data_IF_585570562727
#
_entry.id   IF_585570562727
#
_cell.length_a   1.000
_cell.length_b   1.000
_cell.length_c   1.000
_cell.angle_alpha   90.00
_cell.angle_beta   90.00
_cell.angle_gamma   90.00
#
_symmetry.space_group_name_H-M   'P 1'
#
loop_
_entity.id
_entity.type
_entity.pdbx_description
1 polymer ?
#
# COMPACT_ATOMS: atom_id res chain seq x y z
N UNK A 1 67.14 18.21 -55.18
CA UNK A 1 66.43 18.46 -53.92
C UNK A 1 64.89 18.10 -54.20
N UNK A 2 65.02 17.04 -53.23
CA UNK A 2 63.56 16.07 -53.17
C UNK A 2 62.89 16.80 -51.85
N UNK A 3 61.53 17.52 -51.93
CA UNK A 3 60.95 17.81 -50.98
C UNK A 3 60.02 16.54 -50.56
N UNK A 4 60.40 16.13 -48.75
CA UNK A 4 59.18 14.92 -48.20
C UNK A 4 58.24 15.93 -48.03
N UNK A 5 56.57 15.38 -48.70
CA UNK A 5 56.09 15.91 -47.51
C UNK A 5 55.43 14.97 -46.54
N UNK A 6 55.23 15.86 -45.17
CA UNK A 6 54.58 14.87 -44.02
C UNK A 6 53.41 15.03 -43.88
N UNK A 7 52.56 14.26 -44.30
CA UNK A 7 51.42 14.00 -44.21
C UNK A 7 50.74 13.51 -42.69
N UNK A 8 50.14 14.91 -41.90
CA UNK A 8 49.53 14.77 -40.58
C UNK A 8 48.37 13.69 -40.50
N UNK A 9 48.49 12.87 -39.93
CA UNK A 9 47.42 11.95 -39.61
C UNK A 9 46.27 12.16 -38.21
N UNK A 10 45.35 12.92 -38.55
CA UNK A 10 44.78 13.57 -37.45
C UNK A 10 43.98 12.56 -36.89
N UNK A 11 44.34 11.42 -35.64
CA UNK A 11 43.57 10.53 -35.32
C UNK A 11 42.52 11.57 -34.42
N UNK A 12 40.91 11.57 -35.23
CA UNK A 12 39.61 12.28 -34.69
C UNK A 12 39.73 10.79 -33.49
N UNK A 13 39.67 10.73 -32.20
CA UNK A 13 39.13 9.93 -30.88
C UNK A 13 38.09 9.93 -30.65
N UNK A 14 36.71 9.17 -31.48
CA UNK A 14 35.34 9.64 -31.54
C UNK A 14 34.97 9.11 -30.20
N UNK A 15 35.39 9.79 -28.77
CA UNK A 15 34.81 9.02 -27.68
C UNK A 15 33.24 8.70 -27.83
N UNK A 16 32.53 7.70 -28.32
CA UNK A 16 31.20 7.71 -27.91
C UNK A 16 31.07 7.19 -26.46
N UNK A 17 30.24 8.16 -26.32
CA UNK A 17 29.72 8.37 -24.60
C UNK A 17 28.44 7.44 -25.09
N UNK A 18 28.85 6.01 -24.17
CA UNK A 18 27.64 4.84 -24.11
C UNK A 18 27.04 5.47 -22.91
N UNK A 19 25.86 6.72 -23.18
CA UNK A 19 25.12 6.63 -22.30
C UNK A 19 24.05 5.06 -21.84
N UNK A 20 25.02 4.94 -20.90
CA UNK A 20 23.81 3.88 -19.95
C UNK A 20 22.82 4.21 -20.19
N UNK A 21 22.02 3.37 -20.37
CA UNK A 21 20.37 4.09 -20.48
C UNK A 21 20.21 3.43 -19.43
N UNK A 22 19.62 4.26 -18.30
CA UNK A 22 19.22 3.63 -17.22
C UNK A 22 17.64 2.72 -17.26
N UNK A 23 17.88 1.16 -16.63
CA UNK A 23 17.40 0.58 -17.03
C UNK A 23 16.23 1.10 -16.36
N UNK A 24 15.17 0.55 -16.97
CA UNK A 24 13.56 1.13 -16.65
C UNK A 24 12.92 0.49 -15.19
N UNK A 25 12.29 0.84 -14.40
CA UNK A 25 11.63 0.56 -12.91
C UNK A 25 10.48 -0.41 -13.22
N UNK A 26 10.32 -1.92 -12.52
CA UNK A 26 9.14 -2.25 -12.63
C UNK A 26 8.59 -2.89 -11.06
N UNK A 27 7.35 -2.73 -10.82
CA UNK A 27 6.72 -3.02 -9.64
C UNK A 27 5.30 -3.29 -9.38
N UNK A 28 5.78 -4.33 -8.59
CA UNK A 28 4.49 -4.99 -8.26
C UNK A 28 4.52 -5.56 -6.79
N UNK A 29 2.92 -5.42 -6.29
CA UNK A 29 3.03 -5.31 -5.18
C UNK A 29 1.64 -4.96 -4.61
N UNK A 30 1.76 -4.09 -3.23
CA UNK A 30 0.37 -3.18 -2.55
C UNK A 30 -0.12 -2.47 -3.05
N UNK A 31 -1.63 -2.92 -3.36
CA UNK A 31 -2.23 -2.06 -4.14
C UNK A 31 -2.77 -0.63 -3.02
N UNK A 32 -2.06 -0.54 -1.65
CA UNK A 32 -2.31 0.94 -1.06
C UNK A 32 -1.12 1.46 -1.45
N UNK A 33 0.08 0.76 -2.06
CA UNK A 33 1.45 1.91 -2.01
C UNK A 33 1.19 2.41 -4.09
N UNK A 34 0.71 1.14 -5.27
CA UNK A 34 0.50 1.03 -5.92
C UNK A 34 -0.43 2.02 -6.64
N UNK A 35 -1.49 2.44 -5.57
CA UNK A 35 -2.53 3.32 -6.01
C UNK A 35 -2.20 4.60 -5.31
N UNK A 36 -2.22 4.44 -3.89
CA UNK A 36 -1.83 5.46 -2.77
C UNK A 36 -1.14 6.77 -3.11
N UNK A 37 0.14 6.08 -3.90
CA UNK A 37 1.76 6.40 -3.61
C UNK A 37 1.59 6.75 -5.05
N UNK A 38 2.33 5.51 -5.68
CA UNK A 38 2.12 5.62 -7.24
C UNK A 38 2.01 5.93 -8.15
N UNK A 39 0.83 5.49 -8.40
CA UNK A 39 0.23 6.20 -9.19
C UNK A 39 -0.84 7.50 -8.62
N UNK A 40 -0.42 8.12 -7.20
CA UNK A 40 -1.46 9.49 -6.79
C UNK A 40 -0.07 10.53 -6.93
N UNK A 41 1.38 10.45 -7.73
CA UNK A 41 2.29 11.47 -8.30
C UNK A 41 3.84 10.50 -7.68
N UNK A 42 4.19 10.07 -6.97
CA UNK A 42 5.07 9.27 -6.99
C UNK A 42 5.99 9.56 -8.20
N UNK A 43 5.10 8.11 -8.97
CA UNK A 43 6.38 7.70 -10.01
C UNK A 43 6.29 9.11 -11.06
N UNK A 44 5.33 9.33 -11.17
CA UNK A 44 5.39 11.10 -12.43
C UNK A 44 6.98 11.59 -11.70
N UNK A 45 6.53 12.32 -10.78
CA UNK A 45 7.60 13.42 -10.16
C UNK A 45 8.91 12.39 -10.06
N UNK A 46 8.78 11.36 -9.64
CA UNK A 46 10.31 10.34 -9.74
C UNK A 46 10.70 10.62 -11.80
N UNK A 47 9.92 10.04 -12.00
CA UNK A 47 10.03 9.91 -14.09
C UNK A 47 10.84 11.32 -14.39
N UNK A 48 10.15 12.45 -14.09
CA UNK A 48 10.84 13.97 -14.05
C UNK A 48 12.00 14.00 -13.66
N UNK A 49 12.19 13.55 -12.22
CA UNK A 49 13.33 14.36 -11.84
C UNK A 49 14.67 13.15 -12.42
N UNK A 50 14.65 11.99 -12.55
CA UNK A 50 15.68 11.00 -12.78
C UNK A 50 15.68 10.87 -14.14
N UNK A 51 14.46 10.53 -15.05
CA UNK A 51 14.37 10.05 -16.72
C UNK A 51 14.13 8.57 -16.63
N UNK A 52 14.07 7.91 -14.68
CA UNK A 52 13.71 6.35 -15.31
C UNK A 52 12.30 6.23 -15.00
N UNK A 53 11.93 5.43 -16.15
CA UNK A 53 10.57 5.53 -16.00
C UNK A 53 9.80 3.60 -15.40
N UNK A 54 8.91 4.29 -15.27
CA UNK A 54 8.15 2.65 -14.37
C UNK A 54 7.18 2.16 -15.61
N UNK A 55 7.75 1.21 -16.29
CA UNK A 55 7.11 -0.04 -17.13
C UNK A 55 6.11 -0.68 -16.58
N UNK A 56 5.98 -0.91 -15.70
CA UNK A 56 4.93 -1.89 -14.85
C UNK A 56 4.52 -1.00 -13.94
N UNK A 57 3.24 -1.02 -13.18
CA UNK A 57 2.83 -0.91 -11.97
C UNK A 57 1.77 -1.95 -11.67
N UNK A 58 2.25 -3.21 -11.47
CA UNK A 58 1.15 -3.95 -10.88
C UNK A 58 0.91 -4.15 -9.27
N UNK A 59 -0.91 -4.64 -9.42
CA UNK A 59 -0.82 -4.19 -7.99
C UNK A 59 -1.90 -5.46 -7.26
N UNK A 60 -0.69 -6.59 -7.48
CA UNK A 60 -2.11 -8.04 -7.06
C UNK A 60 -1.71 -8.49 -5.71
N UNK A 61 -1.06 -7.75 -4.55
CA UNK A 61 -1.51 -7.50 -3.32
C UNK A 61 0.55 -8.15 -2.88
N UNK A 62 0.72 -7.42 -2.17
CA UNK A 62 1.92 -7.72 -1.12
C UNK A 62 2.35 -9.06 -1.38
N UNK A 63 1.96 -10.03 -0.58
CA UNK A 63 2.48 -11.33 -1.19
C UNK A 63 2.71 -11.83 -2.63
N UNK A 64 1.85 -11.52 -3.58
CA UNK A 64 1.81 -11.85 -4.65
C UNK A 64 3.12 -10.87 -5.45
N UNK A 65 3.26 -9.75 -5.37
CA UNK A 65 4.37 -8.96 -5.12
C UNK A 65 5.53 -8.92 -4.95
N UNK A 66 6.04 -9.64 -3.35
CA UNK A 66 7.03 -10.14 -3.07
C UNK A 66 7.48 -11.78 -3.94
N UNK A 67 6.58 -12.43 -3.93
CA UNK A 67 6.42 -13.36 -5.24
C UNK A 67 7.34 -13.21 -6.34
N UNK A 68 6.99 -12.27 -6.86
CA UNK A 68 7.53 -11.42 -8.47
C UNK A 68 8.45 -11.19 -8.05
N UNK A 69 9.20 -10.22 -7.44
CA UNK A 69 10.38 -10.21 -6.66
C UNK A 69 10.93 -11.30 -6.79
N UNK A 70 11.21 -12.00 -5.93
CA UNK A 70 11.68 -13.72 -5.73
C UNK A 70 11.81 -13.79 -6.67
N UNK A 71 10.99 -14.09 -7.75
CA UNK A 71 11.21 -14.66 -8.98
C UNK A 71 12.36 -13.99 -10.45
N UNK A 72 12.50 -12.73 -9.94
CA UNK A 72 13.04 -11.67 -10.57
C UNK A 72 12.42 -10.89 -11.86
N UNK A 73 11.00 -11.04 -11.50
CA UNK A 73 9.83 -10.43 -12.27
C UNK A 73 9.87 -8.98 -12.49
N UNK A 74 10.04 -7.94 -10.99
CA UNK A 74 10.17 -6.92 -11.25
C UNK A 74 11.50 -6.64 -10.07
N UNK A 75 11.62 -5.63 -10.34
CA UNK A 75 13.29 -4.79 -9.59
C UNK A 75 12.63 -4.47 -8.61
N UNK A 76 11.30 -3.81 -7.83
CA UNK A 76 10.97 -3.24 -6.60
C UNK A 76 9.56 -4.20 -6.44
N UNK A 77 9.56 -4.48 -5.00
CA UNK A 77 8.23 -4.98 -4.72
C UNK A 77 7.74 -3.92 -3.94
N UNK A 78 6.11 -4.17 -3.50
CA UNK A 78 5.62 -3.26 -2.28
C UNK A 78 5.21 -4.06 -1.48
N UNK A 79 5.62 -3.87 0.13
CA UNK A 79 4.42 -4.34 0.94
C UNK A 79 3.83 -3.31 1.81
N UNK A 80 2.59 -3.56 2.12
CA UNK A 80 1.97 -2.66 3.27
C UNK A 80 2.07 -3.54 4.43
N UNK A 81 2.66 -4.20 4.90
CA UNK A 81 2.86 -5.05 6.34
C UNK A 81 4.23 -5.54 6.75
N UNK A 82 4.80 -5.70 7.80
CA UNK A 82 5.91 -6.26 7.96
C UNK A 82 6.39 -7.57 6.99
N UNK A 83 7.85 -7.11 7.07
CA UNK A 83 7.88 -8.94 6.40
C UNK A 83 7.95 -9.75 6.91
N UNK A 84 7.63 -11.04 6.26
CA UNK A 84 7.05 -12.39 7.23
C UNK A 84 8.98 -13.06 7.48
N UNK A 85 8.75 -13.80 8.52
CA UNK A 85 10.29 -14.57 9.02
C UNK A 85 10.69 -14.99 7.66
N UNK A 86 10.25 -16.05 6.91
CA UNK A 86 10.50 -16.54 5.84
C UNK A 86 11.20 -15.63 4.39
N UNK A 87 10.41 -14.67 4.62
CA UNK A 87 11.11 -12.94 3.62
C UNK A 87 12.24 -12.84 3.71
N UNK A 88 12.43 -12.37 4.83
CA UNK A 88 13.67 -12.01 5.56
C UNK A 88 14.69 -12.89 5.56
N UNK A 89 14.34 -14.54 5.68
CA UNK A 89 15.29 -15.37 5.48
C UNK A 89 15.76 -16.05 4.04
N UNK A 90 15.04 -15.27 3.03
CA UNK A 90 15.48 -14.93 1.67
C UNK A 90 16.16 -13.78 1.05
N UNK A 91 16.55 -12.83 2.47
CA UNK A 91 17.40 -11.61 2.67
C UNK A 91 16.84 -10.27 1.56
N UNK A 92 15.80 -10.55 1.63
CA UNK A 92 14.67 -9.41 1.64
C UNK A 92 14.63 -8.48 2.25
N UNK A 93 15.02 -7.17 1.63
CA UNK A 93 14.84 -5.98 2.27
C UNK A 93 14.20 -4.94 2.33
N UNK A 94 13.30 -4.47 3.78
CA UNK A 94 12.09 -3.81 3.20
C UNK A 94 12.63 -2.04 3.84
N UNK A 95 12.80 -1.42 2.93
CA UNK A 95 12.68 -0.13 3.31
C UNK A 95 11.45 0.58 3.68
N UNK A 96 11.05 1.47 4.79
CA UNK A 96 9.71 2.27 4.91
C UNK A 96 9.77 3.39 4.98
N UNK A 97 8.56 3.78 3.88
CA UNK A 97 8.54 4.94 3.45
C UNK A 97 7.43 5.65 3.72
N UNK A 98 6.36 5.34 4.69
CA UNK A 98 5.53 5.58 5.44
C UNK A 98 4.66 4.27 6.30
N UNK A 99 3.32 4.90 7.10
CA UNK A 99 2.92 4.31 7.74
C UNK A 99 1.34 4.46 7.69
N UNK A 100 0.26 3.54 7.58
CA UNK A 100 -1.00 3.62 6.99
C UNK A 100 -1.66 2.67 8.10
N UNK A 101 -2.92 2.92 7.98
CA UNK A 101 -3.93 1.92 8.88
C UNK A 101 -4.99 1.33 8.43
N UNK A 102 -5.30 -0.11 8.74
CA UNK A 102 -6.45 -1.03 8.27
C UNK A 102 -7.36 -0.09 8.93
N UNK A 103 -8.23 0.65 8.84
CA UNK A 103 -9.42 1.61 9.31
C UNK A 103 -10.81 0.91 9.31
N UNK A 104 -11.69 0.97 10.27
CA UNK A 104 -12.82 0.49 9.95
C UNK A 104 -13.86 1.00 9.71
N UNK A 105 -14.54 1.05 8.59
CA UNK A 105 -15.57 2.19 8.13
C UNK A 105 -16.82 1.55 7.88
N UNK A 106 -17.93 2.75 8.69
CA UNK A 106 -19.08 2.37 8.59
C UNK A 106 -20.27 3.28 7.80
N UNK A 107 -21.37 3.52 7.23
CA UNK A 107 -22.48 4.34 6.63
C UNK A 107 -22.54 5.06 7.56
N UNK A 108 -21.95 6.67 6.73
CA UNK A 108 -22.46 7.73 7.99
C UNK A 108 -23.37 7.91 8.92
N UNK A 109 -24.54 7.39 8.63
CA UNK A 109 -25.80 7.46 9.23
C UNK A 109 -25.97 6.03 10.46
N UNK A 110 -24.54 5.17 10.65
CA UNK A 110 -24.69 4.45 11.40
C UNK A 110 -24.18 5.13 12.51
N UNK A 111 -24.94 4.58 13.72
CA UNK A 111 -24.56 5.64 15.52
C UNK A 111 -23.54 4.81 16.00
N UNK A 112 -22.58 3.86 15.63
CA UNK A 112 -21.66 3.33 16.15
C UNK A 112 -20.28 4.22 16.04
N UNK A 113 -19.68 4.56 17.03
CA UNK A 113 -18.66 5.47 17.27
C UNK A 113 -17.52 5.04 16.78
N UNK A 114 -17.30 3.81 17.89
CA UNK A 114 -16.12 2.70 18.39
C UNK A 114 -16.61 1.26 18.41
N UNK A 115 -15.48 0.32 18.16
CA UNK A 115 -15.90 -1.26 18.55
C UNK A 115 -14.66 -1.73 19.21
N UNK A 116 -14.81 -2.45 19.96
CA UNK A 116 -13.78 -3.12 20.50
C UNK A 116 -13.05 -4.05 19.56
N UNK A 117 -12.56 -4.96 19.76
CA UNK A 117 -11.23 -6.09 18.85
C UNK A 117 -12.58 -7.31 19.15
N UNK A 118 -12.67 -7.62 20.21
CA UNK A 118 -13.50 -8.40 20.31
C UNK A 118 -15.13 -8.36 19.21
N UNK A 119 -15.70 -7.43 19.64
CA UNK A 119 -16.61 -6.92 18.77
C UNK A 119 -16.30 -6.87 17.07
N UNK A 120 -15.36 -6.20 16.74
CA UNK A 120 -14.95 -6.16 15.60
C UNK A 120 -14.85 -7.97 14.85
N UNK A 121 -14.16 -8.78 15.68
CA UNK A 121 -13.77 -10.18 15.73
C UNK A 121 -15.20 -11.05 15.44
N UNK A 122 -16.30 -10.99 16.72
CA UNK A 122 -17.26 -11.27 16.82
C UNK A 122 -18.35 -11.12 14.79
N UNK A 123 -18.32 -10.01 14.33
CA UNK A 123 -18.64 -9.26 13.16
C UNK A 123 -18.00 -10.00 12.16
N UNK A 124 -16.45 -10.13 11.98
CA UNK A 124 -16.22 -10.55 10.65
C UNK A 124 -15.89 -12.15 10.68
N UNK A 125 -16.17 -12.76 12.00
CA UNK A 125 -16.34 -14.13 12.23
C UNK A 125 -18.11 -14.48 12.30
N UNK A 126 -18.99 -13.70 11.80
CA UNK A 126 -20.02 -13.75 12.01
C UNK A 126 -20.79 -14.28 13.29
N UNK A 127 -20.53 -14.18 14.47
CA UNK A 127 -20.76 -14.37 15.95
C UNK A 127 -21.58 -13.15 16.14
N UNK A 128 -21.51 -11.79 15.75
CA UNK A 128 -22.10 -10.60 16.27
C UNK A 128 -23.03 -10.78 14.57
N UNK A 129 -23.93 -10.73 14.25
CA UNK A 129 -24.78 -10.68 13.34
C UNK A 129 -25.94 -8.97 13.18
N UNK A 130 -26.03 -8.70 14.67
CA UNK A 130 -26.91 -7.09 14.69
C UNK A 130 -26.60 -6.41 14.92
N UNK A 131 -26.24 -4.89 15.06
CA UNK A 131 -25.88 -3.65 15.47
C UNK A 131 -26.25 -3.70 16.79
N UNK A 132 -27.46 -4.00 17.34
CA UNK A 132 -28.15 -3.53 18.40
C UNK A 132 -26.77 -4.25 19.25
N UNK A 133 -26.62 -5.32 18.92
CA UNK A 133 -25.37 -6.14 19.74
C UNK A 133 -24.41 -5.22 20.41
N UNK A 134 -23.75 -3.95 19.91
CA UNK A 134 -23.14 -3.05 19.82
C UNK A 134 -23.19 -2.08 19.57
N UNK A 135 -24.06 -1.75 20.45
CA UNK A 135 -24.65 -0.59 20.51
C UNK A 135 -24.89 0.45 19.08
N UNK A 136 -25.64 -0.59 18.05
CA UNK A 136 -26.40 0.20 17.05
C UNK A 136 -27.98 0.20 16.79
N UNK A 137 -28.26 0.33 15.79
CA UNK A 137 -29.58 -0.10 15.63
C UNK A 137 -29.74 -1.61 15.36
N UNK A 138 -31.30 -1.93 15.73
CA UNK A 138 -31.69 -2.89 15.18
C UNK A 138 -31.61 -3.15 13.96
N UNK A 139 -30.52 -3.73 13.40
CA UNK A 139 -30.67 -3.69 12.19
C UNK A 139 -29.25 -4.66 11.69
N UNK A 140 -29.30 -5.82 10.74
CA UNK A 140 -28.77 -6.57 10.30
C UNK A 140 -27.39 -6.16 9.62
N UNK A 141 -25.93 -6.78 10.37
CA UNK A 141 -24.66 -6.34 9.91
C UNK A 141 -24.62 -6.98 8.37
N UNK A 142 -24.00 -5.94 7.56
CA UNK A 142 -23.52 -6.33 6.08
C UNK A 142 -21.61 -6.14 5.94
N UNK A 143 -21.32 -7.18 6.81
CA UNK A 143 -19.55 -7.32 6.20
C UNK A 143 -19.91 -7.34 5.01
N UNK A 144 -18.32 -6.31 4.35
CA UNK A 144 -17.43 -6.62 2.93
C UNK A 144 -15.91 -7.07 3.37
N UNK A 145 -15.22 -7.63 2.51
CA UNK A 145 -13.91 -8.07 2.71
C UNK A 145 -13.00 -7.78 1.06
N UNK A 146 -11.84 -8.16 1.34
CA UNK A 146 -11.39 -8.26 0.12
C UNK A 146 -11.33 -9.93 -0.51
N UNK A 147 -10.85 -10.39 -1.74
CA UNK A 147 -11.18 -11.80 -1.76
C UNK A 147 -9.69 -12.35 -0.76
N UNK A 148 -10.56 -13.09 0.14
CA UNK A 148 -9.64 -13.92 0.75
C UNK A 148 -8.76 -14.80 0.73
N UNK A 149 -8.81 -15.53 -0.36
CA UNK A 149 -7.59 -16.14 -1.35
C UNK A 149 -6.27 -14.70 -2.19
N UNK A 150 -6.44 -13.71 -1.45
CA UNK A 150 -5.93 -13.05 -2.66
C UNK A 150 -4.45 -12.82 -2.10
N UNK A 151 -4.30 -13.04 -1.42
CA UNK A 151 -3.26 -12.71 -0.45
C UNK A 151 -2.32 -11.37 -0.12
N UNK A 152 -3.60 -10.38 -0.07
CA UNK A 152 -3.28 -9.12 0.33
C UNK A 152 -2.87 -8.88 1.70
N UNK A 153 -2.38 -8.10 2.08
CA UNK A 153 -1.96 -7.77 3.51
C UNK A 153 -3.29 -7.21 4.21
N UNK A 154 -3.80 -6.79 3.80
CA UNK A 154 -4.79 -6.39 4.61
C UNK A 154 -5.65 -7.65 5.14
N UNK A 155 -5.81 -8.37 4.46
CA UNK A 155 -6.68 -9.76 4.95
C UNK A 155 -5.88 -10.36 5.70
N UNK A 156 -4.64 -10.51 5.84
CA UNK A 156 -4.03 -11.20 6.16
C UNK A 156 -3.33 -10.74 7.48
N UNK A 157 -3.20 -9.52 7.55
CA UNK A 157 -2.94 -8.35 9.28
C UNK A 157 -4.32 -8.56 9.64
N UNK A 158 -5.39 -8.41 9.14
CA UNK A 158 -6.84 -8.42 9.58
C UNK A 158 -7.05 -9.85 10.70
N UNK A 159 -7.24 -10.99 9.67
CA UNK A 159 -7.07 -11.89 10.28
C UNK A 159 -5.74 -12.42 11.51
N UNK A 160 -5.16 -12.17 11.39
CA UNK A 160 -3.71 -12.17 12.36
C UNK A 160 -4.24 -11.22 13.57
N UNK A 161 -4.24 -9.55 13.28
CA UNK A 161 -4.56 -9.23 14.78
C UNK A 161 -5.21 -9.24 15.36
N UNK A 162 -7.22 -8.95 14.73
CA UNK A 162 -8.31 -8.58 14.90
C UNK A 162 -9.05 -10.30 15.10
N UNK A 163 -8.71 -11.08 14.17
CA UNK A 163 -9.23 -12.20 14.13
C UNK A 163 -8.72 -13.64 14.92
N UNK A 164 -7.42 -13.45 15.45
CA UNK A 164 -6.24 -14.02 16.64
C UNK A 164 -6.05 -15.56 15.48
N UNK A 165 -6.34 -15.11 14.25
CA UNK A 165 -6.00 -16.46 12.89
C UNK A 165 -7.47 -17.07 12.86
N UNK A 166 -8.40 -16.69 13.80
CA UNK A 166 -9.57 -17.34 13.47
C UNK A 166 -10.21 -16.91 11.78
N UNK A 167 -10.67 -18.08 11.08
CA UNK A 167 -11.43 -18.21 9.84
C UNK A 167 -12.37 -16.71 9.65
N UNK A 168 -12.50 -15.96 8.76
CA UNK A 168 -13.52 -15.59 8.29
C UNK A 168 -14.89 -16.01 8.30
N UNK A 169 -16.12 -15.54 8.60
CA UNK A 169 -17.46 -16.02 8.78
C UNK A 169 -17.97 -16.75 6.99
N UNK A 170 -18.57 -17.39 6.96
CA UNK A 170 -18.89 -17.76 5.49
C UNK A 170 -20.18 -16.47 5.06
N UNK A 171 -20.43 -15.49 5.51
CA UNK A 171 -21.30 -14.47 5.05
C UNK A 171 -20.88 -13.19 4.41
N UNK A 172 -19.80 -12.91 4.10
CA UNK A 172 -19.06 -11.79 4.20
C UNK A 172 -18.69 -11.77 2.90
N UNK A 173 -19.41 -10.61 2.10
CA UNK A 173 -19.25 -10.10 0.54
C UNK A 173 -17.83 -9.72 0.18
N UNK A 174 -17.29 -10.81 -0.63
CA UNK A 174 -15.95 -10.51 -1.01
C UNK A 174 -15.48 -8.98 -2.04
N UNK A 175 -15.17 -8.54 -2.47
CA UNK A 175 -14.41 -7.28 -3.41
C UNK A 175 -13.21 -7.51 -3.51
N UNK A 176 -12.83 -7.37 -4.67
CA UNK A 176 -11.56 -7.49 -5.08
C UNK A 176 -10.49 -6.26 -5.44
N UNK A 177 -11.11 -4.72 -5.44
CA UNK A 177 -10.76 -3.91 -5.08
C UNK A 177 -10.79 -3.37 -3.61
N UNK A 178 -9.46 -3.00 -3.00
CA UNK A 178 -10.00 -2.29 -1.54
C UNK A 178 -10.72 -1.51 -2.04
N UNK A 179 -10.46 -0.27 -2.74
CA UNK A 179 -11.34 0.79 -2.94
C UNK A 179 -12.71 0.62 -3.89
N UNK A 180 -13.21 -0.16 -3.62
CA UNK A 180 -14.35 -0.69 -4.03
C UNK A 180 -15.45 -1.17 -2.88
N UNK A 181 -14.78 -1.68 -1.51
CA UNK A 181 -15.28 -2.00 -0.37
C UNK A 181 -16.04 -0.54 0.05
N UNK A 182 -15.28 0.64 0.08
CA UNK A 182 -15.43 1.80 0.31
C UNK A 182 -17.20 2.12 -0.53
N UNK A 183 -16.82 1.77 -1.53
CA UNK A 183 -18.04 2.27 -2.70
C UNK A 183 -18.87 1.15 -2.35
N UNK A 184 -18.99 0.54 -2.22
CA UNK A 184 -20.46 -0.66 -1.58
C UNK A 184 -20.65 -0.04 -0.18
N UNK A 185 -19.91 -0.19 0.62
CA UNK A 185 -20.11 -0.09 2.06
C UNK A 185 -20.92 2.17 2.12
N UNK A 186 -20.84 2.39 0.82
CA UNK A 186 -21.30 3.73 0.53
C UNK A 186 -22.84 3.95 0.32
N UNK A 187 -23.20 2.60 -0.46
CA UNK A 187 -24.30 2.25 -0.81
C UNK A 187 -25.31 1.28 0.33
N UNK A 188 -24.45 0.93 1.48
CA UNK A 188 -25.20 -0.10 2.24
C UNK A 188 -25.50 0.55 3.74
N UNK A 189 -26.21 0.91 4.28
CA UNK A 189 -26.51 1.42 5.37
C UNK A 189 -25.98 0.70 6.99
N UNK A 190 -26.06 -0.53 6.65
CA UNK A 190 -25.86 -1.25 7.69
C UNK A 190 -24.63 -2.21 7.50
N UNK A 191 -23.69 -1.79 6.73
CA UNK A 191 -22.30 -2.21 5.76
C UNK A 191 -20.94 -1.94 7.31
N UNK A 192 -20.17 -2.59 7.05
CA UNK A 192 -18.99 -2.39 7.78
C UNK A 192 -17.46 -2.92 7.04
N UNK A 193 -16.67 -1.84 6.80
CA UNK A 193 -15.74 -3.10 5.82
C UNK A 193 -14.00 -2.50 6.58
N UNK A 194 -13.29 -3.12 6.44
CA UNK A 194 -11.49 -2.49 7.17
C UNK A 194 -10.68 -2.41 5.64
N UNK A 195 -10.25 -1.53 5.71
CA UNK A 195 -9.66 -1.16 4.30
C UNK A 195 -8.26 -0.17 4.50
N UNK A 196 -7.64 0.39 4.21
CA UNK A 196 -6.46 1.29 4.25
C UNK A 196 -7.25 2.78 3.86
N UNK A 197 -6.73 3.32 5.01
CA UNK A 197 -7.38 4.60 5.34
C UNK A 197 -6.87 5.52 4.47
N UNK A 198 -5.66 5.61 3.68
CA UNK A 198 -4.94 6.30 2.89
C UNK A 198 -6.36 5.94 1.64
N UNK A 199 -6.34 5.09 0.96
CA UNK A 199 -7.44 4.67 -0.16
C UNK A 199 -8.62 5.47 -0.08
N UNK A 200 -8.88 5.99 1.06
CA UNK A 200 -10.41 7.52 1.28
C UNK A 200 -10.43 7.97 0.05
N UNK A 201 -8.82 8.78 0.01
CA UNK A 201 -8.67 9.29 -0.93
C UNK A 201 -9.21 9.59 -2.60
N UNK A 202 -9.08 8.12 -2.61
CA UNK A 202 -9.26 7.26 -4.00
C UNK A 202 -11.06 7.23 -4.11
N UNK A 203 -11.30 7.19 -3.67
CA UNK A 203 -12.75 7.48 -3.66
C UNK A 203 -13.53 8.38 -3.80
N UNK A 204 -14.64 8.33 -5.11
CA UNK A 204 -15.61 9.87 -5.75
C UNK A 204 -16.15 10.46 -4.08
N UNK A 205 -16.30 11.74 -4.39
CA UNK A 205 -16.11 12.67 -3.17
C UNK A 205 -17.59 12.16 -2.67
N UNK A 206 -18.80 12.29 -3.36
CA UNK A 206 -20.01 12.01 -3.18
C UNK A 206 -20.43 11.04 -2.35
N UNK A 207 -19.71 9.70 -2.67
CA UNK A 207 -19.46 8.23 -1.63
C UNK A 207 -18.66 8.58 -0.93
N UNK A 208 -17.03 9.08 -0.92
CA UNK A 208 -16.79 9.11 0.26
C UNK A 208 -17.26 9.87 1.85
N UNK A 209 -18.30 11.39 1.42
CA UNK A 209 -19.56 11.84 2.35
C UNK A 209 -20.07 10.71 3.23
N UNK A 210 -20.23 9.81 2.32
CA UNK A 210 -21.86 8.74 3.06
C UNK A 210 -20.92 7.51 3.66
N UNK A 211 -19.41 7.45 3.91
CA UNK A 211 -18.52 6.85 5.10
C UNK A 211 -17.97 7.39 6.06
N UNK A 212 -17.76 6.49 7.05
CA UNK A 212 -16.60 7.35 8.00
C UNK A 212 -16.04 6.24 8.84
N UNK A 213 -14.69 6.76 9.02
CA UNK A 213 -13.83 5.74 10.12
C UNK A 213 -14.25 5.52 11.07
N UNK A 214 -14.02 4.41 12.28
CA UNK A 214 -14.35 4.69 13.52
C UNK A 214 -13.26 4.27 14.37
N UNK A 215 -13.41 4.21 15.88
CA UNK A 215 -12.40 3.93 16.48
C UNK A 215 -12.56 2.34 16.95
N UNK A 216 -11.26 1.91 17.17
CA UNK A 216 -10.97 0.25 17.34
C UNK A 216 -10.45 0.55 18.85
N UNK A 217 -11.08 -0.10 19.77
CA UNK A 217 -10.77 0.05 21.56
C UNK A 217 -10.51 1.18 21.54
N UNK A 218 -11.74 2.56 21.56
CA UNK A 218 -11.71 3.63 21.58
C UNK A 218 -10.40 4.73 21.07
N UNK A 219 -9.49 3.85 20.13
CA UNK A 219 -8.49 4.97 19.24
C UNK A 219 -8.80 5.19 18.18
N UNK A 220 -8.71 6.04 17.58
CA UNK A 220 -9.33 6.64 15.95
C UNK A 220 -7.89 6.70 15.54
N UNK A 221 -8.27 6.28 13.98
CA UNK A 221 -7.03 5.57 12.97
C UNK A 221 -6.50 7.34 12.17
N UNK A 222 -5.70 8.14 12.86
CA UNK A 222 -5.42 9.17 12.97
C UNK A 222 -4.04 9.04 12.80
N UNK A 223 -3.27 10.43 12.25
CA UNK A 223 -1.40 9.90 12.18
C UNK A 223 -0.43 10.04 13.50
N UNK A 224 -1.43 10.15 14.73
CA UNK A 224 -0.38 9.86 15.93
C UNK A 224 -0.56 8.72 16.17
N UNK A 225 -1.76 8.45 16.18
CA UNK A 225 -1.88 6.94 16.63
C UNK A 225 -1.60 5.69 15.33
N UNK A 226 -1.53 6.02 14.69
CA UNK A 226 -1.07 5.15 13.35
C UNK A 226 0.54 4.97 13.38
N UNK A 227 1.25 6.21 13.29
CA UNK A 227 2.58 6.23 13.81
C UNK A 227 3.20 5.70 15.11
N UNK A 228 2.68 6.07 15.84
CA UNK A 228 3.01 5.67 17.47
C UNK A 228 2.82 4.08 17.66
N UNK A 229 1.88 3.39 16.66
CA UNK A 229 1.38 2.03 16.76
C UNK A 229 0.18 2.02 17.59
N UNK A 230 -0.32 3.18 17.75
CA UNK A 230 -1.04 2.66 19.15
C UNK A 230 -2.58 1.82 18.90
N UNK A 231 -3.34 2.62 17.06
CA UNK A 231 -3.55 1.97 16.79
C UNK A 231 -3.70 0.69 16.18
N UNK A 232 -4.79 -0.39 16.67
CA UNK A 232 -4.07 -1.59 17.03
C UNK A 232 -3.79 -2.41 15.06
N UNK A 233 -4.09 -1.87 14.18
CA UNK A 233 -3.97 -2.27 12.85
C UNK A 233 -3.21 -1.04 12.02
N UNK A 234 -2.31 -0.47 12.75
CA UNK A 234 -1.10 -0.12 12.21
C UNK A 234 -0.70 -0.81 11.07
N UNK A 235 0.33 -0.25 10.42
CA UNK A 235 1.29 -0.70 9.24
C UNK A 235 2.60 -0.35 8.44
N UNK A 236 3.61 -0.55 8.49
CA UNK A 236 4.53 -0.15 7.59
C UNK A 236 4.22 -0.25 6.14
N UNK A 237 4.29 1.27 5.33
CA UNK A 237 4.18 0.88 3.92
C UNK A 237 5.79 0.95 3.08
N UNK A 238 6.23 -0.40 3.10
CA UNK A 238 7.80 -0.68 2.42
C UNK A 238 8.29 -0.91 1.34
N UNK A 239 8.98 -0.73 0.73
CA UNK A 239 9.45 -0.56 -0.87
C UNK A 239 10.45 -1.57 -0.78
N UNK A 240 10.49 -2.91 -1.10
CA UNK A 240 11.17 -4.35 -0.98
C UNK A 240 12.01 -4.58 -1.81
N UNK A 241 13.48 -4.88 -1.88
CA UNK A 241 14.61 -5.49 -2.91
C UNK A 241 14.89 -6.32 -2.14
N UNK A 242 16.07 -7.20 -3.42
CA UNK A 242 16.50 -8.54 -2.85
C UNK A 242 18.07 -8.37 -2.69
N UNK A 243 17.93 -7.74 -0.87
CA UNK A 243 19.33 -7.14 -0.61
C UNK A 243 19.28 -5.44 -0.55
N UNK A 244 20.26 -5.12 -0.19
CA UNK A 244 20.71 -3.98 -0.73
C UNK A 244 20.07 -3.29 -1.80
N UNK A 245 19.79 -1.67 -1.75
CA UNK A 245 18.82 -1.43 -2.91
C UNK A 245 20.04 -1.00 -3.76
N UNK A 246 19.71 -1.30 -5.15
CA UNK A 246 20.65 -1.09 -6.17
C UNK A 246 19.89 -0.15 -7.37
N UNK A 247 20.59 0.31 -8.52
CA UNK A 247 20.05 0.67 -9.57
C UNK A 247 19.01 1.66 -9.39
N UNK A 248 18.42 1.54 -10.43
CA UNK A 248 16.99 2.41 -10.49
C UNK A 248 16.15 2.23 -8.75
N UNK A 249 16.24 0.93 -8.80
CA UNK A 249 15.12 0.42 -7.25
C UNK A 249 15.84 1.47 -5.74
N UNK A 250 17.27 2.09 -5.78
CA UNK A 250 17.75 2.30 -5.11
C UNK A 250 17.61 4.07 -4.82
N UNK A 251 17.28 4.41 -6.68
CA UNK A 251 17.38 5.60 -7.19
C UNK A 251 16.05 6.09 -6.51
N UNK A 252 14.69 5.22 -6.85
CA UNK A 252 13.47 5.54 -6.25
C UNK A 252 13.22 5.52 -4.74
N UNK A 253 13.79 4.38 -3.99
CA UNK A 253 13.87 4.46 -2.72
C UNK A 253 14.42 5.68 -2.00
N UNK A 254 15.80 6.20 -2.62
CA UNK A 254 15.90 7.30 -2.35
C UNK A 254 15.27 8.58 -2.30
N UNK A 255 14.27 8.88 -3.91
CA UNK A 255 13.92 10.08 -3.98
C UNK A 255 12.53 9.66 -2.82
N UNK A 256 11.72 8.76 -2.94
CA UNK A 256 11.01 8.81 -1.78
C UNK A 256 11.27 8.70 -0.61
N UNK A 257 12.59 8.23 0.16
CA UNK A 257 13.14 9.19 1.37
C UNK A 257 12.82 11.02 1.50
N UNK A 258 13.28 11.97 0.57
CA UNK A 258 13.42 13.00 0.45
C UNK A 258 12.28 14.13 0.96
N UNK A 259 12.32 15.14 1.13
CA UNK A 259 10.96 15.92 1.34
C UNK A 259 10.08 15.82 0.15
N UNK A 260 10.63 16.12 -0.98
CA UNK A 260 9.39 16.09 -2.02
C UNK A 260 8.75 14.70 -1.47
N UNK A 261 9.37 13.37 -1.93
CA UNK A 261 8.91 12.35 -1.84
C UNK A 261 8.09 11.86 -0.69
N UNK A 262 8.14 12.31 0.85
CA UNK A 262 7.97 12.25 1.43
C UNK A 262 6.55 13.33 1.84
N UNK A 263 6.47 14.29 1.25
CA UNK A 263 4.78 15.27 0.83
C UNK A 263 4.39 14.70 -0.23
N UNK A 264 4.45 13.42 -0.74
CA UNK A 264 3.81 12.92 -1.86
C UNK A 264 2.87 11.77 -0.83
N UNK A 265 4.07 11.08 0.16
CA UNK A 265 3.37 10.24 1.25
C UNK A 265 2.39 10.34 1.86
N UNK A 266 2.52 12.20 2.50
CA UNK A 266 1.78 12.81 3.48
C UNK A 266 0.06 13.31 2.95
N UNK A 267 -0.05 12.90 1.53
CA UNK A 267 -1.24 13.44 1.12
C UNK A 267 -2.23 12.10 1.29
N UNK A 268 -1.83 11.09 1.95
CA UNK A 268 -2.98 9.73 1.64
C UNK A 268 -2.41 8.95 2.93
N UNK A 269 -1.21 9.14 3.14
CA UNK A 269 -0.52 7.93 4.38
C UNK A 269 0.47 9.15 5.33
N UNK A 270 0.97 8.01 6.43
CA UNK A 270 1.57 9.13 7.60
C UNK A 270 3.24 8.67 7.22
N UNK A 271 3.91 9.79 6.99
CA UNK A 271 5.37 10.26 6.30
C UNK A 271 6.24 9.30 7.52
N UNK A 272 7.12 9.07 7.01
CA UNK A 272 8.74 8.41 8.00
C UNK A 272 9.12 10.00 8.59
N UNK A 273 9.24 11.21 7.99
CA UNK A 273 9.36 12.57 8.58
C UNK A 273 8.82 13.32 8.82
N UNK A 274 8.55 14.19 9.21
CA UNK A 274 8.11 15.08 8.87
C UNK A 274 8.54 16.26 8.25
#
# INVERSE_FOLDING_TARGET
>A
MKLRKIALVVLALAMTVLSAQAEDLTYSGSSTIGTGILKAGAADAFIQKSGINFTAIDQPGSGKGIQALLDGKVLLAGASRPLKAEEKQKKLIGTTIGYDAIAVFVHKDNPVKSLTKEQLKGIFTGQIKNWKDVGGNDAPIAPNTEILTSKRATVEMFQELVLDGAPYGAGLKQIDLPRDQIVDLARVPNGICSVSLGLLASVPADLKSKVKAIALNNIEPNDNSVRSGAYLISRPLLLVTPGLPKGPAKEFISFMLTAEGQNIVAKNFVPVRK
#
